data_IF_841217981451
#
_entry.id   IF_841217981451
#
_cell.length_a   1.000
_cell.length_b   1.000
_cell.length_c   1.000
_cell.angle_alpha   90.00
_cell.angle_beta   90.00
_cell.angle_gamma   90.00
#
_symmetry.space_group_name_H-M   'P 1'
#
loop_
_entity.id
_entity.type
_entity.pdbx_description
1 polymer ?
#
# COMPACT_ATOMS: atom_id res chain seq x y z
N UNK A 1 -9.86 16.95 -3.81
CA UNK A 1 -8.90 17.92 -4.20
C UNK A 1 -8.69 17.64 -5.42
N UNK A 2 -8.33 19.10 -6.18
CA UNK A 2 -8.19 19.30 -7.80
C UNK A 2 -6.91 18.50 -7.58
N UNK A 3 -6.85 17.41 -8.98
CA UNK A 3 -5.24 16.90 -9.09
C UNK A 3 -4.86 17.73 -10.45
N UNK A 4 -5.07 19.18 -10.49
CA UNK A 4 -4.57 19.79 -11.76
C UNK A 4 -3.27 20.61 -11.55
N UNK A 5 -2.48 20.36 -10.29
CA UNK A 5 -0.87 21.15 -10.50
C UNK A 5 -0.17 20.63 -11.36
N UNK A 6 0.56 21.09 -11.73
CA UNK A 6 1.76 21.03 -13.00
C UNK A 6 2.33 19.98 -11.98
N UNK A 7 2.94 19.12 -12.18
CA UNK A 7 3.36 17.69 -11.91
C UNK A 7 2.75 16.60 -11.58
N UNK A 8 1.53 17.05 -11.18
CA UNK A 8 0.33 15.60 -10.99
C UNK A 8 0.37 14.31 -12.26
N UNK A 9 0.70 13.10 -11.78
CA UNK A 9 0.71 12.20 -12.71
C UNK A 9 -0.41 11.01 -11.76
N UNK A 10 -1.03 10.66 -12.84
CA UNK A 10 -2.44 9.05 -12.12
C UNK A 10 -2.12 8.73 -13.50
N UNK A 11 -1.64 7.37 -13.29
CA UNK A 11 -1.55 6.17 -14.42
C UNK A 11 -3.22 5.64 -14.65
N UNK A 12 -3.73 5.32 -13.78
CA UNK A 12 -5.04 5.04 -13.94
C UNK A 12 -6.27 5.45 -12.32
N UNK A 13 -6.83 6.23 -12.91
CA UNK A 13 -8.49 6.53 -12.15
C UNK A 13 -9.52 5.60 -12.09
N UNK A 14 -9.25 4.69 -10.67
CA UNK A 14 -10.93 3.96 -10.67
C UNK A 14 -11.51 4.83 -9.98
N UNK A 15 -12.90 5.11 -10.26
CA UNK A 15 -14.01 5.83 -9.89
C UNK A 15 -15.50 5.02 -10.28
N UNK A 16 -15.68 5.26 -8.99
CA UNK A 16 -17.29 4.46 -8.50
C UNK A 16 -16.66 2.77 -8.27
N UNK A 17 -18.51 2.21 -8.19
CA UNK A 17 -18.04 0.47 -7.29
C UNK A 17 -17.70 -0.28 -8.18
N UNK A 18 -17.63 -1.47 -7.58
CA UNK A 18 -17.59 -2.74 -8.24
C UNK A 18 -16.72 -2.52 -10.02
N UNK A 19 -15.69 -2.07 -9.58
CA UNK A 19 -14.43 -2.38 -10.76
C UNK A 19 -13.56 -3.16 -10.33
N UNK A 20 -13.16 -3.38 -11.77
CA UNK A 20 -11.79 -4.23 -11.85
C UNK A 20 -11.08 -3.73 -12.77
N UNK A 21 -9.79 -3.65 -11.67
CA UNK A 21 -8.60 -3.54 -12.60
C UNK A 21 -7.29 -4.83 -12.65
N UNK A 22 -7.70 -5.55 -13.78
CA UNK A 22 -6.55 -6.47 -14.10
C UNK A 22 -5.30 -6.79 -15.22
N UNK A 23 -3.99 -7.46 -14.33
CA UNK A 23 -3.07 -7.32 -15.20
C UNK A 23 -2.51 -6.27 -16.71
N UNK A 24 -2.73 -5.25 -16.03
CA UNK A 24 -2.11 -4.24 -16.59
C UNK A 24 -0.86 -3.69 -15.63
N UNK A 25 0.14 -3.28 -16.64
CA UNK A 25 0.89 -2.97 -16.63
C UNK A 25 1.19 -1.18 -16.55
N UNK A 26 1.52 -0.31 -15.98
CA UNK A 26 1.36 0.68 -14.98
C UNK A 26 2.79 1.25 -14.92
N UNK A 27 2.94 2.09 -15.23
CA UNK A 27 4.42 2.92 -15.06
C UNK A 27 3.93 4.61 -15.29
N UNK A 28 4.75 5.29 -14.11
CA UNK A 28 3.83 6.43 -14.11
C UNK A 28 6.13 7.24 -14.05
N UNK A 29 5.58 8.70 -14.22
CA UNK A 29 7.01 9.26 -14.02
C UNK A 29 7.69 9.32 -12.39
N UNK A 30 9.08 8.53 -12.23
CA UNK A 30 9.59 8.31 -11.07
C UNK A 30 9.69 9.83 -10.00
N UNK A 31 8.91 10.19 -9.38
CA UNK A 31 9.47 11.01 -8.15
C UNK A 31 10.34 11.30 -7.87
N UNK A 32 11.24 11.71 -7.53
CA UNK A 32 12.69 11.43 -6.71
C UNK A 32 12.56 12.36 -5.92
N UNK A 33 11.35 13.14 -5.67
CA UNK A 33 11.19 14.16 -4.61
C UNK A 33 10.55 13.64 -2.99
N UNK A 34 11.55 13.60 -2.19
CA UNK A 34 10.34 12.97 -0.95
C UNK A 34 9.52 13.97 -0.24
N UNK A 35 8.42 14.34 -1.17
CA UNK A 35 7.78 15.59 -0.73
C UNK A 35 6.27 14.75 -0.53
N UNK A 36 5.80 13.97 0.91
CA UNK A 36 4.68 13.41 1.45
C UNK A 36 3.36 13.87 0.38
N UNK A 37 3.40 14.46 -0.29
CA UNK A 37 2.12 14.89 -1.42
C UNK A 37 2.47 14.47 -2.88
N UNK A 38 1.33 13.02 -2.76
CA UNK A 38 1.65 12.43 -4.12
C UNK A 38 1.29 13.06 -5.57
N UNK A 39 2.45 13.24 -5.54
CA UNK A 39 2.54 14.18 -7.08
C UNK A 39 2.14 12.75 -8.27
N UNK A 40 2.60 11.56 -8.04
CA UNK A 40 2.72 10.96 -9.04
C UNK A 40 2.10 9.18 -8.71
N UNK A 41 0.91 9.03 -9.18
CA UNK A 41 0.76 7.51 -8.69
C UNK A 41 0.15 6.49 -9.73
N UNK A 42 0.58 5.38 -9.03
CA UNK A 42 0.63 4.71 -10.42
C UNK A 42 -1.30 4.17 -10.61
N UNK A 43 -1.59 4.03 -9.74
CA UNK A 43 -3.04 3.66 -9.37
C UNK A 43 -4.02 4.58 -8.08
N UNK A 44 -4.70 5.29 -8.53
CA UNK A 44 -5.84 5.83 -7.84
C UNK A 44 -7.38 5.38 -7.60
N UNK A 45 -7.80 4.89 -6.39
CA UNK A 45 -9.26 4.66 -6.40
C UNK A 45 -9.53 4.86 -5.24
N UNK A 46 -11.00 5.78 -5.44
CA UNK A 46 -11.67 5.95 -4.48
C UNK A 46 -13.45 5.11 -4.69
N UNK A 47 -13.20 4.02 -5.29
CA UNK A 47 -14.30 2.94 -5.56
C UNK A 47 -14.48 2.05 -4.42
N UNK A 48 -15.87 1.66 -4.06
CA UNK A 48 -16.08 0.94 -3.55
C UNK A 48 -16.35 -0.30 -3.93
N UNK A 49 -16.15 -1.87 -3.08
CA UNK A 49 -16.45 -3.04 -4.01
C UNK A 49 -15.14 -3.49 -5.24
N UNK A 50 -14.42 -2.85 -5.18
CA UNK A 50 -13.31 -2.93 -6.18
C UNK A 50 -12.12 -3.83 -6.21
N UNK A 51 -12.16 -4.43 -7.00
CA UNK A 51 -10.63 -5.45 -7.35
C UNK A 51 -9.46 -4.55 -8.26
N UNK A 52 -8.28 -4.62 -7.65
CA UNK A 52 -7.28 -4.38 -8.17
C UNK A 52 -6.31 -5.66 -8.03
N UNK A 53 -5.97 -6.47 -9.13
CA UNK A 53 -5.77 -7.77 -9.17
C UNK A 53 -4.66 -8.14 -10.74
N UNK A 54 -3.40 -8.77 -10.05
CA UNK A 54 -2.30 -9.25 -11.55
C UNK A 54 -1.90 -7.87 -12.01
N UNK A 55 -1.80 -7.23 -11.56
CA UNK A 55 -0.84 -5.67 -12.17
C UNK A 55 0.19 -5.74 -11.87
N UNK A 56 1.08 -4.96 -12.59
CA UNK A 56 2.49 -5.06 -12.46
C UNK A 56 2.75 -3.50 -12.90
N UNK A 57 3.22 -2.72 -11.17
CA UNK A 57 3.26 -1.29 -10.92
C UNK A 57 4.56 -0.77 -10.79
N UNK A 58 5.02 0.27 -11.78
CA UNK A 58 6.38 0.50 -10.99
C UNK A 58 6.93 2.51 -11.66
N UNK A 59 7.59 2.67 -10.70
CA UNK A 59 7.67 4.15 -10.42
C UNK A 59 6.59 4.61 -9.43
N UNK A 60 6.89 6.07 -9.96
CA UNK A 60 5.58 6.64 -8.96
C UNK A 60 6.32 7.21 -7.64
N UNK A 61 5.64 8.12 -6.47
CA UNK A 61 5.51 8.36 -5.25
C UNK A 61 4.63 7.16 -5.17
N UNK A 62 3.48 7.24 -5.31
CA UNK A 62 3.00 5.91 -4.43
C UNK A 62 2.41 5.07 -5.70
N UNK A 63 2.24 3.83 -5.91
CA UNK A 63 2.26 2.67 -6.25
C UNK A 63 0.54 2.55 -6.85
N UNK A 64 -0.16 2.36 -5.68
CA UNK A 64 -1.82 2.11 -5.35
C UNK A 64 -1.97 2.87 -4.09
N UNK A 65 -2.44 3.98 -4.51
CA UNK A 65 -3.15 4.74 -3.69
C UNK A 65 -5.24 4.71 -3.73
N UNK A 66 -5.22 4.48 -2.26
CA UNK A 66 -6.98 3.92 -2.01
C UNK A 66 -7.56 5.10 -0.57
N UNK A 67 -8.79 5.84 -1.30
CA UNK A 67 -8.80 6.78 -0.50
C UNK A 67 -10.07 7.22 -0.59
N UNK A 68 -10.89 6.98 0.95
CA UNK A 68 -12.25 7.30 0.90
C UNK A 68 -13.00 5.84 0.28
N UNK A 69 -12.78 4.92 0.69
CA UNK A 69 -13.22 3.49 -0.42
C UNK A 69 -13.36 2.14 0.71
N UNK A 70 -14.15 1.41 0.67
CA UNK A 70 -15.18 0.37 1.13
C UNK A 70 -14.63 -1.01 0.55
N UNK A 71 -14.54 -2.20 0.95
CA UNK A 71 -14.78 -3.74 0.56
C UNK A 71 -13.73 -3.71 -0.85
N UNK A 72 -12.46 -3.35 -1.02
CA UNK A 72 -11.73 -4.02 -1.89
C UNK A 72 -10.80 -4.82 -1.69
N UNK A 73 -10.14 -5.50 -2.86
CA UNK A 73 -9.10 -6.68 -2.49
C UNK A 73 -8.25 -5.95 -3.67
N UNK A 74 -7.08 -6.03 -2.96
CA UNK A 74 -5.92 -5.66 -3.74
C UNK A 74 -4.72 -7.03 -4.18
N UNK A 75 -4.56 -7.79 -4.34
CA UNK A 75 -4.56 -8.83 -4.84
C UNK A 75 -3.54 -9.47 -5.73
N UNK A 76 -1.96 -10.26 -5.93
CA UNK A 76 -1.52 -10.58 -6.62
C UNK A 76 -0.92 -9.50 -7.09
N UNK A 77 -0.48 -8.93 -6.77
CA UNK A 77 0.27 -7.48 -7.74
C UNK A 77 0.94 -6.98 -7.53
N UNK A 78 2.32 -6.85 -8.85
CA UNK A 78 3.75 -6.68 -8.10
C UNK A 78 4.08 -5.12 -8.19
N UNK A 79 4.28 -4.56 -7.33
CA UNK A 79 4.84 -2.89 -7.31
C UNK A 79 6.12 -2.73 -7.17
N UNK A 80 6.49 -2.15 -7.75
CA UNK A 80 8.25 -1.99 -7.68
C UNK A 80 8.45 -0.33 -8.02
N UNK A 81 9.91 -0.17 -7.10
CA UNK A 81 10.46 1.28 -7.34
C UNK A 81 9.35 2.60 -7.13
N UNK A 82 8.70 2.51 -5.59
CA UNK A 82 7.76 3.68 -5.88
C UNK A 82 8.19 4.93 -4.63
N UNK A 83 8.59 5.83 -5.12
CA UNK A 83 9.48 6.74 -4.29
C UNK A 83 9.41 6.79 -2.66
N UNK A 84 8.11 6.26 -2.30
CA UNK A 84 7.00 6.51 -1.11
C UNK A 84 6.59 5.34 -0.67
N UNK A 85 5.67 5.21 -1.10
CA UNK A 85 4.27 3.92 -0.42
C UNK A 85 4.34 2.99 -1.97
N UNK A 86 4.50 1.94 -1.77
CA UNK A 86 3.63 0.61 -2.21
C UNK A 86 2.60 0.41 -2.71
N UNK A 87 1.64 0.48 -1.55
CA UNK A 87 0.55 0.69 -1.24
C UNK A 87 0.06 1.37 -0.46
N UNK A 88 -0.75 2.31 -0.20
CA UNK A 88 -1.33 3.55 0.56
C UNK A 88 -3.23 3.35 1.11
N UNK A 89 -3.17 3.37 1.52
CA UNK A 89 -4.52 3.05 2.27
C UNK A 89 -5.14 4.41 3.41
N UNK A 90 -5.91 5.13 2.79
CA UNK A 90 -6.42 6.18 3.50
C UNK A 90 -7.71 6.14 3.67
N UNK A 91 -8.81 6.71 4.85
CA UNK A 91 -9.77 6.74 5.26
C UNK A 91 -10.43 5.35 4.87
N UNK A 92 -9.92 4.04 4.81
CA UNK A 92 -10.71 3.26 3.87
C UNK A 92 -11.18 1.57 4.70
N UNK A 93 -11.61 0.78 4.49
CA UNK A 93 -12.18 -0.31 5.42
C UNK A 93 -12.51 -1.19 4.75
N UNK A 94 -12.34 -2.50 5.38
CA UNK A 94 -12.64 -3.87 5.07
C UNK A 94 -11.85 -3.93 3.58
N UNK A 95 -10.39 -3.88 3.53
CA UNK A 95 -9.60 -3.67 2.50
C UNK A 95 -8.58 -5.30 2.83
N UNK A 96 -8.80 -5.77 1.87
CA UNK A 96 -7.85 -6.97 1.95
C UNK A 96 -6.74 -6.31 1.20
N UNK A 97 -5.57 -6.64 1.64
CA UNK A 97 -4.21 -6.52 0.77
C UNK A 97 -3.60 -7.99 0.73
N UNK A 98 -3.50 -9.01 -0.19
CA UNK A 98 -2.92 -10.07 -0.32
C UNK A 98 -2.30 -10.80 -1.28
N UNK A 99 -1.39 -11.63 -1.43
CA UNK A 99 -0.13 -12.19 -2.33
C UNK A 99 0.45 -11.31 -3.23
N UNK A 100 0.57 -10.22 -2.43
CA UNK A 100 1.80 -8.99 -3.96
C UNK A 100 3.01 -9.05 -3.25
N UNK A 101 3.84 -8.60 -4.33
CA UNK A 101 5.31 -8.50 -4.15
C UNK A 101 5.15 -7.07 -4.77
N UNK A 102 6.20 -6.15 -3.00
CA UNK A 102 6.08 -5.28 -3.12
C UNK A 102 7.99 -4.91 -2.79
N UNK A 103 8.26 -3.72 -3.74
CA UNK A 103 10.38 -4.24 -3.91
C UNK A 103 10.56 -2.64 -4.08
N UNK A 104 11.39 -1.88 -3.30
CA UNK A 104 12.25 -0.71 -3.21
C UNK A 104 11.24 0.16 -3.56
N UNK A 105 10.53 0.03 -2.42
CA UNK A 105 9.59 1.59 -1.37
C UNK A 105 10.29 2.20 -0.44
N UNK A 106 9.60 3.14 0.27
CA UNK A 106 10.01 3.82 1.30
C UNK A 106 9.30 2.79 2.30
N UNK A 107 8.06 2.78 2.64
CA UNK A 107 6.76 1.80 3.12
C UNK A 107 6.40 0.98 1.38
N UNK A 108 5.72 -0.41 2.31
CA UNK A 108 5.49 -0.96 1.37
C UNK A 108 3.56 -1.09 1.76
N UNK A 109 3.17 -1.15 3.04
CA UNK A 109 2.00 -0.98 3.08
C UNK A 109 2.09 0.45 4.03
N UNK A 110 1.19 1.43 3.85
CA UNK A 110 1.39 2.52 5.19
C UNK A 110 -0.62 2.85 5.17
N UNK A 111 -0.84 2.50 6.15
CA UNK A 111 -2.68 2.93 6.21
C UNK A 111 -2.73 3.77 7.25
N UNK A 112 -3.44 5.22 7.14
CA UNK A 112 -4.09 5.82 7.91
C UNK A 112 -5.69 5.99 7.82
N UNK A 113 -6.34 5.68 9.08
CA UNK A 113 -7.36 5.33 9.89
C UNK A 113 -8.25 4.70 9.26
N UNK A 114 -7.73 3.64 8.57
CA UNK A 114 -8.42 2.06 8.33
C UNK A 114 -8.43 1.51 8.90
N UNK A 115 -9.69 0.41 8.48
CA UNK A 115 -10.33 -0.56 9.93
C UNK A 115 -10.51 -1.88 8.87
N UNK A 116 -10.46 -2.68 9.37
CA UNK A 116 -10.66 -3.93 9.37
C UNK A 116 -9.90 -4.72 7.99
N UNK A 117 -8.53 -4.77 7.98
CA UNK A 117 -7.41 -4.97 6.89
C UNK A 117 -7.16 -5.86 7.45
N UNK A 118 -7.01 -7.11 6.12
CA UNK A 118 -6.09 -8.27 5.87
C UNK A 118 -4.93 -8.10 5.10
N UNK A 119 -3.62 -7.81 5.86
CA UNK A 119 -2.38 -7.98 5.28
C UNK A 119 -1.53 -8.91 5.20
N UNK A 120 -1.31 -9.79 3.90
CA UNK A 120 -0.47 -10.85 3.68
C UNK A 120 0.08 -10.57 2.73
N UNK A 121 1.43 -10.39 2.71
CA UNK A 121 2.23 -10.06 1.18
C UNK A 121 3.83 -11.30 1.40
N UNK A 122 3.90 -11.51 0.39
CA UNK A 122 5.21 -12.56 0.13
C UNK A 122 6.27 -12.31 0.28
N UNK A 123 6.37 -10.83 -0.40
CA UNK A 123 8.19 -10.64 -0.37
C UNK A 123 7.98 -9.06 -0.37
N UNK A 124 8.55 -8.40 0.75
CA UNK A 124 9.09 -6.91 1.12
C UNK A 124 10.22 -6.93 1.09
N UNK A 125 11.14 -6.35 0.27
CA UNK A 125 12.60 -5.71 0.39
C UNK A 125 12.39 -4.14 0.34
N UNK A 126 13.15 -4.21 1.82
CA UNK A 126 12.97 -2.44 2.24
C UNK A 126 12.17 -1.55 2.72
N UNK A 127 11.13 -2.60 2.62
CA UNK A 127 9.85 -2.23 2.62
C UNK A 127 9.01 -2.88 4.02
N UNK A 128 8.47 -1.61 5.26
CA UNK A 128 8.06 -1.97 6.05
C UNK A 128 6.04 -1.84 5.99
N UNK A 129 5.46 -2.42 7.11
CA UNK A 129 4.18 -2.05 7.31
C UNK A 129 4.05 -1.14 8.21
N UNK A 130 3.31 0.08 8.22
CA UNK A 130 2.69 1.01 8.94
C UNK A 130 1.42 1.25 9.10
N UNK A 131 0.83 1.02 10.44
CA UNK A 131 -0.27 1.25 10.45
C UNK A 131 -0.98 2.12 11.45
N UNK A 132 -1.65 3.46 11.26
CA UNK A 132 -1.49 4.61 11.87
C UNK A 132 -3.30 4.79 11.91
N UNK A 133 -3.63 5.12 13.51
CA UNK A 133 -5.29 5.08 13.82
C UNK A 133 -6.22 3.84 13.17
N UNK A 134 -5.81 2.33 13.45
CA UNK A 134 -5.78 1.17 12.52
C UNK A 134 -6.58 0.48 13.70
N UNK A 135 -7.86 0.04 13.27
CA UNK A 135 -8.51 -0.80 14.33
C UNK A 135 -9.18 -2.19 13.84
N UNK A 136 -9.34 -3.16 14.46
CA UNK A 136 -9.66 -4.53 13.86
C UNK A 136 -9.39 -5.08 12.93
N UNK A 137 -8.27 -5.00 12.59
CA UNK A 137 -7.04 -5.44 11.55
C UNK A 137 -6.20 -6.65 11.54
N UNK A 138 -5.70 -7.79 11.32
CA UNK A 138 -4.99 -8.05 11.24
C UNK A 138 -3.79 -8.30 9.88
N UNK A 139 -2.59 -8.21 10.46
CA UNK A 139 -1.15 -8.55 9.86
C UNK A 139 -0.79 -9.84 9.94
N UNK A 140 -0.56 -11.01 8.65
CA UNK A 140 -0.89 -12.43 8.90
C UNK A 140 0.04 -12.96 7.89
N UNK A 141 1.14 -13.98 8.40
CA UNK A 141 1.73 -14.49 6.75
C UNK A 141 2.88 -13.62 6.22
N UNK A 142 3.26 -12.56 6.75
CA UNK A 142 4.32 -11.60 5.61
C UNK A 142 5.48 -12.22 6.43
N UNK A 143 6.47 -11.97 4.67
CA UNK A 143 7.51 -12.10 4.56
C UNK A 143 8.25 -10.52 4.46
N UNK A 144 9.26 -10.21 5.22
CA UNK A 144 9.39 -8.91 5.27
C UNK A 144 11.05 -8.87 5.77
N UNK A 145 11.64 -8.52 4.92
CA UNK A 145 13.63 -8.59 4.87
C UNK A 145 13.76 -6.63 4.23
N UNK A 146 15.35 -6.70 4.97
CA UNK A 146 15.88 -5.86 4.90
C UNK A 146 15.61 -4.44 5.30
N UNK A 147 14.59 -4.26 5.96
CA UNK A 147 13.66 -3.11 6.20
C UNK A 147 14.65 -1.48 7.20
N UNK A 148 14.69 -0.53 6.48
CA UNK A 148 15.42 0.06 7.22
C UNK A 148 15.22 1.25 8.36
N UNK A 149 13.79 0.78 8.76
CA UNK A 149 12.83 0.85 9.94
C UNK A 149 12.13 -0.12 10.39
N UNK A 150 11.47 -0.06 11.43
CA UNK A 150 10.85 -1.45 12.10
C UNK A 150 10.01 -2.06 10.75
N UNK A 151 9.70 -3.28 10.64
CA UNK A 151 9.10 -3.94 9.99
C UNK A 151 7.79 -4.28 9.55
N UNK A 152 7.28 -3.35 11.18
CA UNK A 152 5.81 -3.26 11.28
C UNK A 152 5.97 -2.51 12.38
N UNK A 153 5.21 -1.37 12.31
CA UNK A 153 4.99 0.10 13.18
C UNK A 153 3.34 0.31 13.42
N UNK A 154 2.60 0.14 14.46
CA UNK A 154 1.40 0.61 14.90
C UNK A 154 1.25 1.77 15.91
N UNK A 155 0.22 2.74 15.02
CA UNK A 155 0.39 3.79 15.65
C UNK A 155 -1.32 4.10 16.37
N UNK A 156 -1.38 4.11 17.75
CA UNK A 156 -2.89 4.16 18.33
C UNK A 156 -3.54 2.86 17.81
N UNK A 157 -2.74 1.86 17.89
CA UNK A 157 -4.05 0.64 17.65
C UNK A 157 -4.92 0.32 18.03
N UNK A 158 -6.15 -0.33 17.48
CA UNK A 158 -7.43 -1.06 18.37
C UNK A 158 -7.34 -2.33 17.94
N UNK A 159 -7.07 -3.43 18.56
CA UNK A 159 -7.70 -4.64 18.12
C UNK A 159 -6.83 -4.80 17.06
N UNK A 160 -5.81 -5.05 17.25
CA UNK A 160 -4.97 -5.76 16.04
C UNK A 160 -4.06 -7.04 16.04
N UNK A 161 -4.58 -7.73 15.10
CA UNK A 161 -3.70 -9.43 15.46
C UNK A 161 -2.50 -9.21 14.32
N UNK A 162 -1.35 -9.44 14.64
CA UNK A 162 -0.13 -9.56 14.41
C UNK A 162 0.25 -11.35 14.26
N UNK A 163 0.38 -12.08 13.68
CA UNK A 163 0.96 -13.70 13.55
C UNK A 163 1.68 -13.96 12.52
N UNK A 164 2.10 -15.09 11.97
CA UNK A 164 2.98 -15.91 11.48
C UNK A 164 3.71 -15.10 10.27
N UNK A 165 4.01 -13.58 10.97
CA UNK A 165 4.95 -13.18 9.92
C UNK A 165 6.28 -13.23 10.37
N UNK A 166 7.57 -13.20 8.93
CA UNK A 166 8.88 -13.72 9.15
C UNK A 166 9.44 -11.79 8.75
N UNK A 167 10.15 -12.13 9.60
CA UNK A 167 10.81 -10.73 9.75
C UNK A 167 12.34 -10.48 10.29
N UNK A 168 12.69 -10.48 9.22
CA UNK A 168 14.51 -10.49 8.80
C UNK A 168 14.88 -8.88 8.89
N UNK A 169 15.77 -8.76 9.10
CA UNK A 169 16.98 -7.80 8.91
C UNK A 169 16.68 -6.69 8.61
N UNK A 170 15.60 -6.16 10.02
CA UNK A 170 15.08 -4.85 10.41
C UNK A 170 15.29 -4.26 11.00
N UNK A 171 16.41 -2.88 11.15
CA UNK A 171 17.49 -2.65 11.83
C UNK A 171 17.30 -1.75 12.83
N UNK A 172 15.93 -1.73 13.43
CA UNK A 172 15.08 -1.11 14.32
C UNK A 172 14.34 -1.84 15.30
N UNK A 173 14.23 -3.13 15.14
CA UNK A 173 13.43 -3.75 15.95
C UNK A 173 12.45 -4.46 14.82
N UNK A 174 11.30 -5.36 14.83
CA UNK A 174 10.42 -5.93 14.33
C UNK A 174 8.77 -5.71 14.58
N UNK A 175 8.70 -5.11 15.23
CA UNK A 175 7.31 -4.53 16.03
C UNK A 175 7.29 -3.31 16.65
N UNK A 176 6.96 -2.13 16.89
CA UNK A 176 7.08 -1.19 17.61
C UNK A 176 5.66 -0.51 17.34
#
# INVERSE_FOLDING_TARGET
MSDSGPGNQVGIRVKGDNNVLSNNYISVRKDLADNYWTKTIGVRSFGNDCLIIGNTISDGSDGIFIEDANSLVVSGNSIQNCGVVAIHLKDSSHVTVEDNTLVDSKWGVLSSNATSLAIRIRDMKRDGIELSNAASSSISGNSINNCGDPAISLHDPSNITVEKNTLLESRQGSIK
#
